data_IF_589753711704
#
_entry.id   IF_589753711704
#
_cell.length_a   1.000
_cell.length_b   1.000
_cell.length_c   1.000
_cell.angle_alpha   90.00
_cell.angle_beta   90.00
_cell.angle_gamma   90.00
#
_symmetry.space_group_name_H-M   'P 1'
#
loop_
_entity.id
_entity.type
_entity.pdbx_description
1 polymer ?
#
# COMPACT_ATOMS: atom_id res chain seq x y z
N UNK A 1 -1.52 11.03 -6.96
CA UNK A 1 -1.28 10.50 -5.58
C UNK A 1 -1.90 11.57 -4.44
N UNK A 2 -2.48 12.39 -4.21
CA UNK A 2 -3.37 13.27 -3.87
C UNK A 2 -4.86 12.50 -2.82
N UNK A 3 -4.97 11.27 -3.75
CA UNK A 3 -5.76 10.55 -2.78
C UNK A 3 -5.52 10.12 -1.90
N UNK A 4 -4.42 9.19 -1.95
CA UNK A 4 -3.74 8.43 -0.75
C UNK A 4 -2.93 9.39 0.35
N UNK A 5 -2.63 10.09 -0.03
CA UNK A 5 -2.37 11.03 0.87
C UNK A 5 -3.04 11.72 1.55
N UNK A 6 -4.59 12.35 1.17
CA UNK A 6 -6.04 12.49 2.09
C UNK A 6 -6.33 11.29 2.74
N UNK A 7 -5.90 10.04 2.01
CA UNK A 7 -6.35 8.48 3.20
C UNK A 7 -5.55 8.60 4.56
N UNK A 8 -3.88 8.81 4.07
CA UNK A 8 -3.51 8.40 5.24
C UNK A 8 -3.53 9.54 6.21
N UNK A 9 -3.66 10.99 5.50
CA UNK A 9 -3.74 12.15 6.55
C UNK A 9 -5.23 11.40 7.47
N UNK A 10 -6.51 11.17 6.55
CA UNK A 10 -7.50 10.94 7.79
C UNK A 10 -7.57 9.87 8.22
N UNK A 11 -6.76 8.88 7.91
CA UNK A 11 -6.54 7.67 8.91
C UNK A 11 -5.49 8.57 10.25
N UNK A 12 -5.07 9.24 10.23
CA UNK A 12 -3.85 9.87 11.28
C UNK A 12 -5.32 10.37 12.47
N UNK A 13 -5.93 11.20 11.16
CA UNK A 13 -6.83 12.38 12.31
C UNK A 13 -7.91 11.26 12.88
N UNK A 14 -8.47 10.39 12.83
CA UNK A 14 -8.82 9.11 13.37
C UNK A 14 -8.28 8.54 14.38
N UNK A 15 -8.28 9.30 15.87
CA UNK A 15 -7.59 8.56 16.98
C UNK A 15 -7.98 7.66 17.63
N UNK A 16 -9.05 6.75 16.90
CA UNK A 16 -10.04 5.49 17.30
C UNK A 16 -9.48 4.39 16.42
N UNK A 17 -8.40 4.58 15.17
CA UNK A 17 -8.44 3.96 14.32
C UNK A 17 -7.19 3.75 14.17
N UNK A 18 -7.75 2.11 15.18
CA UNK A 18 -5.97 1.12 15.00
C UNK A 18 -5.83 0.23 13.54
N UNK A 19 -6.28 0.59 12.40
CA UNK A 19 -6.59 0.21 11.34
C UNK A 19 -4.77 0.40 10.83
N UNK A 20 -4.33 -0.52 10.28
CA UNK A 20 -3.27 -0.88 9.41
C UNK A 20 -3.46 -0.30 7.59
N UNK A 21 -2.34 0.13 6.99
CA UNK A 21 -2.66 0.09 5.70
C UNK A 21 -1.65 -0.34 5.33
N UNK A 22 -1.89 -1.46 4.33
CA UNK A 22 -0.88 -2.13 3.46
C UNK A 22 -0.69 -1.04 2.17
N UNK A 23 0.60 -0.91 1.58
CA UNK A 23 1.09 -0.16 0.59
C UNK A 23 2.24 -1.34 0.04
N UNK A 24 1.25 -1.55 -1.38
CA UNK A 24 2.07 -2.36 -2.38
C UNK A 24 2.66 -1.41 -3.57
N UNK A 25 3.75 -0.87 -3.01
CA UNK A 25 4.91 -0.14 -4.24
C UNK A 25 5.07 -0.92 -5.04
N UNK A 26 4.69 -1.40 -6.24
CA UNK A 26 5.25 -1.74 -7.36
C UNK A 26 6.12 -0.53 -8.30
N UNK A 27 5.38 0.51 -8.28
CA UNK A 27 6.28 1.26 -9.43
C UNK A 27 7.52 2.43 -8.37
N UNK A 28 7.74 2.07 -7.05
CA UNK A 28 8.53 2.84 -6.29
C UNK A 28 8.00 4.32 -6.21
N UNK A 29 6.65 4.61 -6.05
CA UNK A 29 5.98 5.66 -5.66
C UNK A 29 5.60 6.38 -4.51
N UNK A 30 6.00 5.38 -3.40
CA UNK A 30 5.56 5.71 -1.64
C UNK A 30 7.03 5.58 -1.13
N UNK A 31 7.77 4.73 -1.31
CA UNK A 31 9.20 5.08 -0.34
C UNK A 31 8.68 4.63 0.94
N UNK A 32 9.98 5.21 1.60
CA UNK A 32 9.13 5.04 3.53
C UNK A 32 9.97 6.12 4.32
N UNK A 33 9.07 6.21 5.67
CA UNK A 33 9.80 7.50 6.16
C UNK A 33 11.07 7.99 6.60
N UNK A 34 11.75 7.43 6.19
CA UNK A 34 13.44 7.75 6.48
C UNK A 34 14.30 7.90 5.12
N UNK A 35 13.04 7.64 4.08
CA UNK A 35 14.24 7.79 2.56
C UNK A 35 13.59 9.29 2.50
N UNK A 36 14.87 9.93 2.35
CA UNK A 36 14.44 11.45 1.88
C UNK A 36 14.21 12.13 0.84
N UNK A 37 13.11 12.95 0.70
CA UNK A 37 12.58 13.21 -0.69
C UNK A 37 10.97 12.38 -1.45
N UNK A 38 10.65 11.20 -0.48
CA UNK A 38 9.92 10.13 -0.91
C UNK A 38 8.56 10.47 -0.31
N UNK A 39 7.98 10.54 -0.59
CA UNK A 39 6.27 10.89 -0.66
C UNK A 39 5.97 10.19 0.45
N UNK A 40 6.19 9.01 1.43
CA UNK A 40 6.31 8.98 2.61
C UNK A 40 6.81 9.58 3.61
N UNK A 41 7.69 10.12 3.31
CA UNK A 41 8.93 10.64 4.27
C UNK A 41 8.06 11.92 4.10
N UNK A 42 7.50 12.60 2.84
CA UNK A 42 6.58 14.47 2.89
C UNK A 42 5.54 14.28 3.77
N UNK A 43 4.63 13.12 4.12
CA UNK A 43 3.62 12.97 4.72
C UNK A 43 4.37 12.70 6.00
N UNK A 44 5.07 11.84 6.80
CA UNK A 44 6.11 12.15 7.89
C UNK A 44 6.38 13.02 8.65
N UNK A 45 7.68 14.15 8.01
CA UNK A 45 7.93 15.42 8.00
C UNK A 45 6.43 15.99 8.44
N UNK A 46 5.14 16.14 7.75
CA UNK A 46 4.15 17.25 7.34
C UNK A 46 3.88 16.80 9.23
N UNK A 47 3.43 15.39 9.45
CA UNK A 47 2.72 15.32 10.64
C UNK A 47 3.52 15.07 12.01
N UNK A 48 5.20 15.42 11.63
CA UNK A 48 5.64 15.39 12.80
C UNK A 48 5.59 16.70 13.17
N UNK A 49 5.63 17.63 12.55
CA UNK A 49 6.19 19.22 12.52
C UNK A 49 4.36 19.48 13.07
N UNK A 50 3.61 19.16 13.09
CA UNK A 50 2.23 19.38 13.74
C UNK A 50 1.48 18.58 14.77
N UNK A 51 2.39 17.37 14.96
CA UNK A 51 2.06 16.43 16.21
C UNK A 51 3.01 15.91 17.16
N UNK A 52 4.21 16.56 17.02
CA UNK A 52 5.71 15.77 17.39
C UNK A 52 5.70 14.39 16.68
N UNK A 53 6.86 13.92 17.45
CA UNK A 53 7.36 12.64 16.89
C UNK A 53 6.81 11.10 17.34
N UNK A 54 6.64 11.42 18.89
CA UNK A 54 6.24 9.97 19.36
C UNK A 54 4.90 9.87 18.55
N UNK A 55 4.30 10.56 18.30
CA UNK A 55 2.59 10.54 17.56
C UNK A 55 2.73 10.05 16.49
N UNK A 56 3.70 11.02 15.66
CA UNK A 56 3.65 9.96 14.23
C UNK A 56 4.58 9.04 14.04
N UNK A 57 5.84 8.72 14.96
CA UNK A 57 5.93 6.83 15.00
C UNK A 57 4.43 6.36 15.30
N UNK A 58 4.34 6.48 16.33
CA UNK A 58 3.42 5.65 16.60
C UNK A 58 2.29 5.33 15.69
N UNK A 59 1.97 6.04 14.50
CA UNK A 59 0.87 5.92 13.37
C UNK A 59 1.57 5.40 12.71
N UNK A 60 2.99 5.53 12.15
CA UNK A 60 3.28 5.12 10.70
C UNK A 60 3.87 3.22 11.38
N UNK A 61 4.35 3.14 12.34
CA UNK A 61 4.33 1.56 12.64
C UNK A 61 2.89 0.75 12.07
N UNK A 62 1.77 1.76 12.00
CA UNK A 62 0.54 0.94 11.18
C UNK A 62 0.36 0.62 9.76
N UNK A 63 1.99 1.70 8.92
CA UNK A 63 2.29 1.26 7.65
C UNK A 63 3.27 0.52 7.19
N UNK A 64 2.82 -0.82 6.56
CA UNK A 64 3.72 -1.74 5.99
C UNK A 64 3.52 -1.39 4.59
N UNK A 65 4.99 -0.89 4.01
CA UNK A 65 4.91 -1.03 2.65
C UNK A 65 5.99 -2.24 1.87
N UNK A 66 5.05 -3.02 1.39
CA UNK A 66 5.59 -4.40 0.60
C UNK A 66 6.61 -3.69 -0.62
N UNK A 67 7.97 -3.73 -0.72
CA UNK A 67 8.17 -3.56 -2.55
C UNK A 67 8.83 -4.56 -3.18
N UNK A 68 9.90 -4.07 -4.08
CA UNK A 68 10.28 -4.84 -5.12
C UNK A 68 10.04 -6.11 -5.95
N UNK A 69 8.74 -5.31 -6.51
CA UNK A 69 8.09 -6.73 -7.63
C UNK A 69 8.40 -6.59 -8.91
N UNK A 70 9.18 -7.92 -9.43
CA UNK A 70 9.59 -7.65 -10.94
C UNK A 70 8.53 -7.80 -11.65
N UNK A 71 7.40 -8.70 -11.09
CA UNK A 71 6.09 -9.09 -12.18
C UNK A 71 4.70 -8.69 -11.42
N UNK A 72 3.54 -8.58 -12.20
CA UNK A 72 2.45 -8.62 -11.96
C UNK A 72 2.26 -10.08 -11.18
N UNK A 73 3.17 -11.18 -11.69
CA UNK A 73 2.83 -12.90 -10.94
C UNK A 73 3.26 -12.35 -9.30
N UNK A 74 4.32 -11.89 -9.01
CA UNK A 74 4.28 -11.33 -7.47
C UNK A 74 4.06 -10.58 -6.72
N UNK A 75 3.35 -9.60 -7.70
CA UNK A 75 2.18 -9.34 -6.43
C UNK A 75 0.69 -9.99 -6.57
N UNK A 76 0.57 -10.63 -7.74
CA UNK A 76 -0.42 -12.02 -7.40
C UNK A 76 -0.34 -13.13 -5.98
N UNK A 77 1.07 -13.31 -5.69
CA UNK A 77 1.61 -13.86 -4.68
C UNK A 77 1.58 -13.63 -3.38
N UNK A 78 2.01 -12.40 -3.39
CA UNK A 78 1.88 -11.85 -1.85
C UNK A 78 0.28 -11.64 -1.75
N UNK A 79 -0.63 -10.96 -2.60
CA UNK A 79 -1.89 -10.78 -2.77
C UNK A 79 -2.77 -12.26 -1.89
N UNK A 80 -2.60 -13.60 -2.68
CA UNK A 80 -2.98 -14.94 -2.25
C UNK A 80 -2.60 -14.92 -0.84
N UNK A 81 -1.32 -14.77 -0.55
CA UNK A 81 -0.50 -14.93 0.58
C UNK A 81 -0.79 -13.77 1.97
N UNK A 82 -0.93 -12.72 1.60
CA UNK A 82 -1.11 -11.49 2.56
C UNK A 82 -0.98 -11.92 3.72
N UNK A 83 -2.21 -12.70 4.59
CA UNK A 83 -1.89 -12.91 6.22
C UNK A 83 -0.46 -13.49 6.32
N UNK A 84 0.02 -14.67 5.60
CA UNK A 84 1.37 -15.19 6.02
C UNK A 84 1.99 -14.26 5.69
N UNK A 85 2.34 -13.10 5.01
CA UNK A 85 2.93 -12.18 4.63
C UNK A 85 3.08 -10.75 5.61
N UNK A 86 2.60 -10.71 6.34
CA UNK A 86 2.33 -9.96 7.18
C UNK A 86 2.74 -9.98 8.57
N UNK A 87 4.16 -8.93 8.88
CA UNK A 87 4.77 -9.26 9.57
C UNK A 87 4.08 -9.27 11.38
N UNK A 88 4.52 -10.01 12.49
CA UNK A 88 4.16 -10.19 13.58
C UNK A 88 3.60 -8.69 14.55
N UNK A 89 4.23 -8.29 14.38
CA UNK A 89 4.56 -6.49 14.93
C UNK A 89 3.79 -5.44 14.53
N UNK A 90 2.87 -6.21 12.84
CA UNK A 90 2.23 -5.71 12.20
C UNK A 90 0.20 -6.41 12.46
N UNK A 91 0.20 -7.80 12.85
CA UNK A 91 -1.13 -8.61 13.45
C UNK A 91 -1.94 -7.92 14.07
N UNK A 92 -1.41 -7.49 15.03
CA UNK A 92 -1.94 -6.44 16.27
C UNK A 92 -3.21 -6.11 15.96
N UNK A 93 -3.10 -5.35 14.34
CA UNK A 93 -3.42 -3.74 13.71
C UNK A 93 -4.56 -4.97 12.80
N UNK A 94 -5.90 -4.33 13.17
CA UNK A 94 -6.96 -5.01 12.25
C UNK A 94 -6.48 -4.19 10.49
N UNK A 95 -6.59 -4.73 9.50
CA UNK A 95 -6.37 -4.61 8.26
C UNK A 95 -7.43 -3.64 7.96
N UNK A 96 -7.15 -1.94 7.62
CA UNK A 96 -7.92 -1.09 7.40
C UNK A 96 -8.37 -0.61 5.53
N UNK A 97 -7.36 -0.87 4.89
CA UNK A 97 -6.45 -0.41 3.88
C UNK A 97 -5.58 -0.83 2.89
N UNK A 98 -6.01 -1.74 1.88
CA UNK A 98 -4.41 -1.98 0.50
C UNK A 98 -4.53 -0.85 -0.01
N UNK A 99 -3.58 -0.49 -0.65
CA UNK A 99 -3.02 0.50 -1.62
C UNK A 99 -2.17 -0.20 -2.12
N UNK A 100 -2.40 -0.31 -4.21
CA UNK A 100 -1.68 -1.02 -4.99
C UNK A 100 -0.84 -0.03 -5.29
N UNK A 101 0.08 0.43 -5.73
CA UNK A 101 0.41 1.55 -6.66
C UNK A 101 0.68 1.22 -8.04
N UNK A 102 1.12 1.89 -9.24
CA UNK A 102 0.92 1.59 -10.82
C UNK A 102 1.36 0.26 -11.38
N UNK A 103 0.32 -0.25 -11.49
CA UNK A 103 1.03 -1.96 -11.70
C UNK A 103 0.85 -1.83 -13.34
N UNK A 104 0.51 -0.90 -14.09
CA UNK A 104 0.95 -0.67 -16.07
C UNK A 104 2.40 -0.77 -16.02
N UNK A 105 3.25 -0.29 -14.74
CA UNK A 105 4.53 -1.06 -14.82
C UNK A 105 4.70 -2.46 -15.49
N UNK A 106 4.46 -3.37 -15.09
CA UNK A 106 4.54 -4.65 -15.79
C UNK A 106 3.71 -4.72 -17.03
N UNK A 107 2.99 -3.54 -17.63
CA UNK A 107 2.17 -3.89 -18.65
C UNK A 107 2.73 -4.76 -20.46
N UNK A 108 4.07 -4.31 -20.14
CA UNK A 108 5.26 -5.21 -21.14
C UNK A 108 5.63 -6.92 -21.18
N UNK A 109 5.74 -6.47 -19.77
CA UNK A 109 5.39 -8.58 -18.93
C UNK A 109 4.19 -9.60 -19.71
N UNK A 110 2.87 -8.77 -19.34
CA UNK A 110 1.98 -8.61 -19.46
C UNK A 110 1.54 -9.28 -20.94
N UNK A 111 2.04 -8.23 -21.51
CA UNK A 111 2.04 -8.17 -23.64
C UNK A 111 2.58 -9.46 -23.91
N UNK A 112 3.91 -9.90 -23.30
CA UNK A 112 4.68 -10.91 -23.40
C UNK A 112 4.37 -12.32 -23.11
N UNK A 113 3.39 -12.29 -22.35
CA UNK A 113 2.91 -13.57 -21.85
C UNK A 113 1.80 -14.06 -22.71
N UNK A 114 1.23 -12.99 -23.51
CA UNK A 114 0.16 -13.20 -24.28
C UNK A 114 -1.58 -13.86 -24.15
N UNK A 115 -1.40 -13.46 -22.80
CA UNK A 115 -2.66 -13.98 -21.90
C UNK A 115 -2.87 -13.47 -20.90
N UNK A 116 -4.03 -12.11 -20.67
CA UNK A 116 -4.69 -11.22 -19.83
C UNK A 116 -4.89 -12.68 -18.16
N UNK A 117 -4.93 -13.54 -18.44
CA UNK A 117 -4.64 -14.82 -16.97
C UNK A 117 -4.24 -13.71 -15.79
N UNK A 118 -3.12 -13.56 -15.76
CA UNK A 118 -2.02 -12.44 -14.86
C UNK A 118 -3.11 -11.46 -14.53
N UNK A 119 -3.53 -10.46 -15.11
CA UNK A 119 -4.56 -9.68 -14.86
C UNK A 119 -5.58 -9.91 -14.25
N UNK A 120 -6.20 -10.71 -14.78
CA UNK A 120 -7.91 -11.18 -14.77
C UNK A 120 -7.69 -11.73 -12.73
N UNK A 121 -6.35 -12.79 -12.51
CA UNK A 121 -6.11 -13.38 -11.40
C UNK A 121 -5.85 -12.40 -10.15
N UNK A 122 -4.99 -10.34 -10.76
CA UNK A 122 -4.72 -10.13 -10.01
C UNK A 122 -6.21 -9.49 -9.35
N UNK A 123 -7.07 -9.24 -10.31
CA UNK A 123 -7.98 -8.87 -9.72
C UNK A 123 -8.72 -9.55 -8.81
N UNK A 124 -9.34 -10.34 -9.38
CA UNK A 124 -9.92 -11.65 -8.45
C UNK A 124 -9.39 -11.70 -7.06
N UNK A 125 -7.68 -11.37 -6.94
CA UNK A 125 -7.09 -11.66 -5.22
C UNK A 125 -6.68 -10.36 -5.05
N UNK A 126 -7.31 -9.20 -5.56
CA UNK A 126 -8.04 -7.98 -4.51
C UNK A 126 -9.54 -8.36 -4.56
N UNK A 127 -10.46 -8.73 -5.09
CA UNK A 127 -11.54 -8.51 -4.22
C UNK A 127 -11.41 -9.69 -3.52
N UNK A 128 -11.13 -10.77 -3.37
CA UNK A 128 -10.51 -12.01 -2.39
C UNK A 128 -10.19 -11.33 -0.87
N UNK A 129 -9.48 -10.72 -1.27
CA UNK A 129 -8.36 -9.60 -0.14
C UNK A 129 -9.63 -8.75 0.47
N UNK A 130 -10.40 -7.95 -0.22
CA UNK A 130 -11.66 -7.23 -0.07
C UNK A 130 -12.59 -7.35 0.76
N UNK A 131 -12.90 -8.53 0.03
CA UNK A 131 -13.88 -9.39 1.11
C UNK A 131 -13.63 -10.28 2.47
N UNK A 132 -12.62 -10.69 2.43
CA UNK A 132 -11.98 -11.55 3.28
C UNK A 132 -11.39 -10.36 4.71
N UNK A 133 -10.58 -9.60 4.58
CA UNK A 133 -10.83 -8.28 5.27
C UNK A 133 -11.65 -7.23 5.33
N UNK A 134 -12.76 -7.29 4.92
CA UNK A 134 -13.75 -5.92 5.01
C UNK A 134 -13.11 -4.61 4.68
N UNK A 135 -11.40 -4.79 4.14
CA UNK A 135 -11.57 -3.61 3.93
C UNK A 135 -11.10 -2.91 2.17
N UNK A 136 -11.37 -1.70 1.70
CA UNK A 136 -11.21 -1.54 0.57
C UNK A 136 -9.41 -1.95 0.02
N UNK A 137 -9.35 -2.02 -1.57
CA UNK A 137 -8.25 -1.97 -1.87
C UNK A 137 -8.20 -0.90 -2.91
N UNK A 138 -7.33 0.21 -3.21
CA UNK A 138 -7.09 1.43 -3.97
C UNK A 138 -6.01 1.56 -4.76
N UNK A 139 -6.19 1.21 -6.10
CA UNK A 139 -5.50 1.15 -7.47
C UNK A 139 -5.28 3.15 -7.23
N UNK A 140 -3.47 2.71 -7.30
CA UNK A 140 -3.03 4.59 -7.92
C UNK A 140 -2.35 4.63 -8.82
N UNK A 141 -3.06 4.81 -9.98
CA UNK A 141 -2.50 5.21 -11.07
C UNK A 141 -1.09 6.50 -11.31
N UNK A 142 -0.32 6.78 -11.87
CA UNK A 142 0.90 7.81 -11.65
C UNK A 142 -0.19 9.08 -13.04
N UNK A 143 -0.71 10.08 -12.05
CA UNK A 143 -0.96 11.17 -12.68
C UNK A 143 0.27 12.03 -13.01
N UNK A 144 0.52 11.98 -13.85
CA UNK A 144 2.38 13.03 -14.03
C UNK A 144 1.49 14.53 -13.98
N UNK A 145 1.59 15.67 -13.13
CA UNK A 145 1.50 16.69 -13.32
C UNK A 145 2.09 17.17 -13.38
#
# INVERSE_FOLDING_TARGET
>A
MGLVRELILNKFRNANDKEMIIIIDCAYQFGNKELPNSFMFSIYKELWLQNGVSVTEAFFKRILVFRDFNSLKDVNNLLEHLLERIPKNFREYQLGTVVVSNTSIFYWSLRNDGDNETLNKFYKNCQLVSQKFHCPIISCQHTLN
#
